data_IF_792101384559
#
_entry.id   IF_792101384559
#
_cell.length_a   1.000
_cell.length_b   1.000
_cell.length_c   1.000
_cell.angle_alpha   90.00
_cell.angle_beta   90.00
_cell.angle_gamma   90.00
#
_symmetry.space_group_name_H-M   'P 1'
#
loop_
_entity.id
_entity.type
_entity.pdbx_description
1 polymer ?
#
# COMPACT_ATOMS: atom_id res chain seq x y z
N UNK A 1 8.48 9.24 -24.08
CA UNK A 1 7.85 8.44 -23.36
C UNK A 1 8.95 7.38 -22.10
N UNK A 2 9.30 7.91 -21.50
CA UNK A 2 10.15 7.18 -20.51
C UNK A 2 9.58 5.80 -20.18
N UNK A 3 10.64 4.60 -20.62
CA UNK A 3 10.39 3.44 -20.47
C UNK A 3 9.85 3.01 -19.33
N UNK A 4 8.96 1.75 -18.84
CA UNK A 4 8.60 1.14 -18.09
C UNK A 4 9.86 0.43 -17.11
N UNK A 5 10.34 0.29 -16.69
CA UNK A 5 11.44 0.05 -15.70
C UNK A 5 11.10 -1.58 -14.69
N UNK A 6 10.03 -1.34 -13.91
CA UNK A 6 9.78 -1.95 -12.93
C UNK A 6 8.27 -1.81 -12.77
N UNK A 7 8.03 -3.30 -12.46
CA UNK A 7 6.03 -3.69 -11.93
C UNK A 7 6.11 -4.23 -10.61
N UNK A 8 5.64 -3.66 -9.60
CA UNK A 8 5.49 -4.60 -8.33
C UNK A 8 4.52 -5.46 -8.17
N UNK A 9 4.33 -6.77 -8.18
CA UNK A 9 2.93 -7.17 -7.72
C UNK A 9 3.15 -7.67 -6.46
N UNK A 10 1.79 -7.07 -5.36
CA UNK A 10 2.07 -7.71 -3.87
C UNK A 10 0.88 -9.06 -4.15
N UNK A 11 1.71 -9.95 -3.51
CA UNK A 11 0.93 -11.31 -3.39
C UNK A 11 0.47 -11.83 -1.88
N UNK A 12 -0.49 -11.40 -1.43
CA UNK A 12 -0.98 -11.28 0.08
C UNK A 12 -2.23 -12.38 -0.25
N UNK A 13 -1.98 -13.22 0.78
CA UNK A 13 -3.26 -14.16 1.03
C UNK A 13 -4.59 -14.06 1.03
N UNK A 14 -5.50 -14.26 0.18
CA UNK A 14 -7.06 -13.99 0.28
C UNK A 14 -7.67 -13.71 1.34
N UNK A 15 -7.34 -14.43 2.06
CA UNK A 15 -7.98 -14.78 4.06
C UNK A 15 -7.39 -13.52 4.44
N UNK A 16 -6.33 -13.05 4.41
CA UNK A 16 -5.36 -11.70 4.85
C UNK A 16 -6.24 -10.24 4.37
N UNK A 17 -6.66 -10.85 3.16
CA UNK A 17 -7.01 -9.41 2.62
C UNK A 17 -8.58 -9.16 3.02
N UNK A 18 -9.17 -10.62 2.57
CA UNK A 18 -10.46 -10.74 3.84
C UNK A 18 -10.66 -10.22 4.88
N UNK A 19 -10.21 -10.26 5.93
CA UNK A 19 -9.88 -9.92 6.98
C UNK A 19 -9.67 -8.72 7.45
N UNK A 20 -8.99 -7.95 6.58
CA UNK A 20 -8.11 -6.62 6.54
C UNK A 20 -9.71 -5.71 5.74
N UNK A 21 -10.70 -6.09 4.94
CA UNK A 21 -11.85 -5.50 4.75
C UNK A 21 -12.67 -5.97 5.95
N UNK A 22 -12.55 -7.20 6.36
CA UNK A 22 -13.96 -6.85 7.91
C UNK A 22 -13.19 -5.94 9.09
N UNK A 23 -11.97 -6.05 9.44
CA UNK A 23 -11.88 -5.03 10.28
C UNK A 23 -11.64 -3.66 9.76
N UNK A 24 -11.89 -3.03 8.59
CA UNK A 24 -11.57 -1.50 8.42
C UNK A 24 -12.96 -1.05 8.87
N UNK A 25 -12.53 0.05 9.31
CA UNK A 25 -13.61 1.23 10.03
C UNK A 25 -13.38 2.31 9.55
N UNK A 26 -14.46 3.53 9.18
CA UNK A 26 -14.14 4.43 8.21
C UNK A 26 -15.10 5.91 8.85
N UNK A 27 -14.10 7.03 9.51
CA UNK A 27 -14.65 7.89 9.44
C UNK A 27 -15.16 8.64 8.50
N UNK A 28 -16.59 8.49 8.07
CA UNK A 28 -16.69 9.03 6.69
C UNK A 28 -16.76 11.03 6.90
N UNK A 29 -17.15 11.44 7.09
CA UNK A 29 -16.75 13.31 6.97
C UNK A 29 -15.58 12.71 6.67
N UNK A 30 -14.61 12.38 7.27
CA UNK A 30 -13.10 12.99 6.62
C UNK A 30 -12.49 11.89 6.00
N UNK A 31 -13.11 10.94 5.84
CA UNK A 31 -12.24 9.62 4.88
C UNK A 31 -10.97 8.71 5.52
N UNK A 32 -10.89 9.17 6.94
CA UNK A 32 -9.87 8.12 7.61
C UNK A 32 -10.50 7.09 8.23
N UNK A 33 -9.36 5.91 7.54
CA UNK A 33 -9.61 4.89 8.22
C UNK A 33 -8.82 3.92 8.51
N UNK A 34 -9.40 3.07 10.21
CA UNK A 34 -9.06 2.49 10.80
C UNK A 34 -8.89 0.87 10.71
N UNK A 35 -8.35 0.48 10.85
CA UNK A 35 -8.09 -1.43 11.05
C UNK A 35 -7.87 -2.06 12.41
N UNK A 36 -9.15 -2.49 13.01
CA UNK A 36 -9.20 -2.83 14.46
C UNK A 36 -7.47 -3.48 14.81
N UNK A 37 -7.28 -4.65 13.86
CA UNK A 37 -5.76 -5.34 14.09
C UNK A 37 -4.46 -5.25 13.42
N UNK A 38 -4.73 -3.90 13.14
CA UNK A 38 -3.48 -3.04 12.65
C UNK A 38 -3.05 -1.85 13.10
N UNK A 39 -4.43 -1.05 12.79
CA UNK A 39 -4.51 0.53 13.59
C UNK A 39 -5.62 0.82 13.82
N UNK A 40 -5.68 0.39 15.32
CA UNK A 40 -7.38 0.72 15.97
C UNK A 40 -6.99 1.94 16.46
N UNK A 41 -8.09 2.70 16.93
CA UNK A 41 -8.69 3.84 16.64
C UNK A 41 -8.32 4.02 18.57
N UNK A 42 -7.98 4.84 18.64
CA UNK A 42 -7.45 5.12 20.60
C UNK A 42 -8.99 4.73 21.04
N UNK A 43 -9.92 5.14 21.19
CA UNK A 43 -11.07 4.45 22.07
C UNK A 43 -12.18 3.81 20.37
N UNK A 44 -12.56 2.78 20.84
CA UNK A 44 -13.29 1.64 20.19
C UNK A 44 -14.22 2.26 19.35
N UNK A 45 -14.42 2.31 17.87
CA UNK A 45 -15.97 2.95 17.48
C UNK A 45 -15.51 4.69 17.43
N UNK A 46 -14.90 4.86 17.38
CA UNK A 46 -14.54 6.54 17.91
C UNK A 46 -13.53 7.08 16.55
N UNK A 47 -13.65 8.14 15.81
CA UNK A 47 -12.17 8.83 15.20
C UNK A 47 -11.34 9.51 16.55
N UNK A 48 -10.43 9.59 16.06
CA UNK A 48 -9.02 10.04 17.15
C UNK A 48 -9.11 11.44 17.07
N UNK A 49 -9.68 11.91 15.96
CA UNK A 49 -9.61 13.65 16.28
C UNK A 49 -10.91 14.27 16.29
N UNK A 50 -11.90 13.88 15.90
CA UNK A 50 -12.65 14.37 16.04
C UNK A 50 -14.26 13.86 17.41
N UNK A 51 -13.29 12.50 18.00
CA UNK A 51 -14.45 11.56 18.36
C UNK A 51 -15.26 11.21 18.32
N UNK A 52 -15.91 11.64 16.70
CA UNK A 52 -17.30 11.19 16.23
C UNK A 52 -16.93 9.27 15.59
N UNK A 53 -18.45 9.06 15.78
CA UNK A 53 -18.41 7.39 15.79
C UNK A 53 -17.75 7.14 14.17
N UNK A 54 -17.11 5.86 14.18
CA UNK A 54 -17.09 5.23 13.23
C UNK A 54 -18.00 4.43 12.54
N UNK A 55 -17.72 4.34 11.11
CA UNK A 55 -18.99 3.35 10.46
C UNK A 55 -18.00 2.49 9.33
N UNK A 56 -19.11 0.65 9.49
CA UNK A 56 -18.32 0.38 8.24
C UNK A 56 -18.82 0.35 6.85
N UNK A 57 -18.01 0.08 5.90
CA UNK A 57 -18.82 0.53 4.89
C UNK A 57 -19.96 -0.64 4.57
N UNK A 58 -20.86 -0.42 3.80
CA UNK A 58 -21.94 -1.15 3.32
C UNK A 58 -21.84 -2.66 2.22
N UNK A 59 -20.20 -2.12 1.58
CA UNK A 59 -19.56 -3.32 0.05
C UNK A 59 -18.77 -3.70 1.40
N UNK A 60 -18.28 -4.07 2.37
CA UNK A 60 -17.45 -4.67 3.25
C UNK A 60 -17.94 -5.70 3.31
N UNK A 61 -18.55 -7.28 2.80
CA UNK A 61 -19.01 -8.18 2.85
C UNK A 61 -18.17 -9.31 2.22
N UNK A 62 -17.86 -10.80 2.63
CA UNK A 62 -17.14 -11.67 1.68
C UNK A 62 -17.74 -11.59 0.62
N UNK A 63 -19.04 -11.67 0.15
CA UNK A 63 -20.06 -11.35 -1.27
C UNK A 63 -18.80 -10.70 -2.05
N UNK A 64 -19.16 -9.71 -1.48
CA UNK A 64 -18.77 -8.43 -2.63
C UNK A 64 -16.75 -8.57 -2.56
N UNK A 65 -16.56 -8.92 -1.48
CA UNK A 65 -14.85 -9.40 -1.29
C UNK A 65 -15.00 -10.26 -2.91
N UNK A 66 -15.35 -11.39 -2.96
CA UNK A 66 -15.07 -12.25 -3.82
C UNK A 66 -15.49 -12.26 -5.22
N UNK A 67 -16.39 -11.10 -5.59
CA UNK A 67 -16.12 -10.41 -6.89
C UNK A 67 -15.77 -9.67 -7.17
N UNK A 68 -15.16 -9.55 -6.05
CA UNK A 68 -14.07 -7.93 -6.36
C UNK A 68 -12.67 -8.57 -6.76
N UNK A 69 -12.47 -9.48 -5.83
CA UNK A 69 -10.89 -10.44 -6.34
C UNK A 69 -11.38 -11.31 -7.84
N UNK A 70 -12.27 -11.78 -8.06
CA UNK A 70 -11.86 -12.68 -9.02
C UNK A 70 -12.11 -11.45 -10.50
N UNK A 71 -12.67 -10.72 -10.22
CA UNK A 71 -12.43 -9.02 -11.50
C UNK A 71 -11.44 -8.81 -11.37
N UNK A 72 -10.49 -8.16 -10.32
CA UNK A 72 -9.27 -8.16 -9.73
C UNK A 72 -8.31 -8.75 -10.45
N UNK A 73 -8.37 -10.55 -10.41
CA UNK A 73 -7.62 -11.18 -10.99
C UNK A 73 -7.55 -11.74 -12.57
N UNK A 74 -8.54 -11.33 -13.01
CA UNK A 74 -9.28 -11.41 -14.49
C UNK A 74 -8.01 -10.45 -15.06
N UNK A 75 -8.48 -8.73 -14.49
CA UNK A 75 -7.81 -7.72 -14.90
C UNK A 75 -6.00 -7.48 -14.93
N UNK A 76 -5.78 -8.14 -14.17
CA UNK A 76 -4.42 -8.30 -13.73
C UNK A 76 -3.50 -9.24 -14.12
N UNK A 77 -4.64 -10.57 -14.50
CA UNK A 77 -3.50 -11.60 -15.06
C UNK A 77 -2.52 -10.91 -16.56
N UNK A 78 -3.60 -10.13 -17.35
CA UNK A 78 -2.69 -10.24 -18.58
C UNK A 78 -1.81 -8.80 -18.65
N UNK A 79 -1.96 -8.04 -17.62
CA UNK A 79 -0.78 -7.51 -17.42
C UNK A 79 0.24 -8.10 -17.13
N UNK A 80 -0.02 -8.74 -15.82
CA UNK A 80 1.04 -9.35 -15.35
C UNK A 80 2.13 -10.35 -16.28
N UNK A 81 1.47 -11.06 -17.04
CA UNK A 81 1.43 -11.76 -18.33
C UNK A 81 2.83 -10.72 -19.63
N UNK A 82 2.09 -9.60 -19.61
CA UNK A 82 2.62 -8.99 -20.85
C UNK A 82 4.06 -7.84 -20.07
N UNK A 83 4.05 -7.92 -19.02
CA UNK A 83 5.06 -7.28 -17.81
C UNK A 83 5.98 -8.04 -16.96
N UNK A 84 5.64 -9.96 -17.80
CA UNK A 84 6.64 -10.67 -16.58
C UNK A 84 7.83 -10.90 -16.93
N UNK A 85 8.50 -10.00 -17.80
CA UNK A 85 10.27 -9.72 -17.52
C UNK A 85 10.67 -8.46 -16.80
N UNK A 86 9.58 -7.52 -16.23
CA UNK A 86 10.08 -6.41 -15.71
C UNK A 86 9.18 -6.44 -14.01
N UNK A 87 8.04 -8.09 -13.96
CA UNK A 87 7.39 -7.76 -12.44
C UNK A 87 8.21 -8.68 -11.78
N UNK A 88 8.51 -8.01 -10.38
CA UNK A 88 8.83 -8.90 -9.19
C UNK A 88 7.59 -9.21 -8.69
N UNK A 89 7.19 -10.05 -8.01
CA UNK A 89 6.50 -10.53 -7.04
C UNK A 89 7.10 -10.30 -5.53
N UNK A 90 6.47 -9.63 -4.81
CA UNK A 90 7.03 -9.92 -3.48
C UNK A 90 5.62 -9.69 -2.59
N UNK A 91 5.69 -11.24 -1.44
CA UNK A 91 5.53 -11.95 -0.70
C UNK A 91 5.24 -11.17 1.05
N UNK A 92 3.75 -11.57 1.44
CA UNK A 92 3.57 -11.34 2.68
C UNK A 92 2.20 -11.20 3.19
N UNK A 93 2.24 -11.52 4.57
CA UNK A 93 1.13 -11.22 5.22
C UNK A 93 0.34 -9.57 5.81
N UNK A 94 1.68 -9.13 6.00
CA UNK A 94 2.10 -7.48 6.82
C UNK A 94 2.91 -6.68 5.78
N UNK A 95 2.28 -5.06 5.82
CA UNK A 95 3.01 -4.14 5.25
C UNK A 95 4.51 -4.00 6.12
N UNK A 96 4.83 -4.77 7.13
CA UNK A 96 6.43 -4.52 7.88
C UNK A 96 7.24 -5.88 6.99
N UNK A 97 6.75 -6.86 6.61
CA UNK A 97 7.45 -7.94 6.01
C UNK A 97 7.24 -7.50 4.72
N UNK A 98 6.29 -7.07 3.77
CA UNK A 98 6.33 -6.53 1.85
C UNK A 98 7.26 -5.42 1.84
N UNK A 99 7.34 -4.09 3.01
CA UNK A 99 7.61 -2.85 2.46
C UNK A 99 9.54 -3.01 2.59
N UNK A 100 10.26 -3.68 3.03
CA UNK A 100 11.64 -3.95 2.86
C UNK A 100 11.82 -4.51 1.90
N UNK A 101 11.05 -5.64 1.07
CA UNK A 101 11.30 -6.42 0.02
C UNK A 101 11.39 -5.41 -1.22
N UNK A 102 9.99 -4.48 -1.20
CA UNK A 102 9.98 -3.42 -2.35
C UNK A 102 11.09 -2.12 -2.08
N UNK A 103 11.40 -1.99 -0.76
CA UNK A 103 12.66 -1.19 -0.87
C UNK A 103 13.92 -1.60 -1.44
N UNK A 104 14.42 -3.20 -0.85
CA UNK A 104 15.32 -3.35 -1.72
C UNK A 104 15.11 -4.04 -3.49
N UNK A 105 13.88 -3.97 -3.66
CA UNK A 105 13.47 -4.05 -5.23
C UNK A 105 13.86 -2.65 -5.46
N UNK A 106 13.56 -1.89 -5.62
CA UNK A 106 13.51 -0.25 -5.74
C UNK A 106 15.37 0.06 -5.45
N UNK A 107 16.18 -0.18 -4.71
CA UNK A 107 17.45 -0.07 -4.53
C UNK A 107 18.19 -1.12 -5.48
N UNK A 108 17.57 -2.38 -6.30
CA UNK A 108 18.00 -3.05 -6.95
C UNK A 108 18.29 -2.76 -8.50
N UNK A 109 17.16 -2.07 -8.77
CA UNK A 109 16.98 -2.04 -9.39
C UNK A 109 17.56 -0.26 -10.57
N UNK A 110 17.31 0.62 -9.79
CA UNK A 110 17.12 1.86 -9.39
C UNK A 110 18.40 2.79 -9.09
N UNK A 111 19.31 2.13 -7.94
CA UNK A 111 20.33 2.23 -7.55
C UNK A 111 19.70 3.42 -6.12
N UNK A 112 18.76 3.73 -5.92
CA UNK A 112 18.31 4.58 -5.27
C UNK A 112 17.19 4.45 -4.43
N UNK A 113 16.69 5.04 -3.18
CA UNK A 113 15.75 5.00 -2.61
C UNK A 113 15.06 6.75 -2.87
N UNK A 114 13.79 7.03 -2.94
CA UNK A 114 13.13 8.01 -3.10
C UNK A 114 13.35 9.02 -2.12
N UNK A 115 13.18 8.82 -0.88
CA UNK A 115 13.41 9.52 0.11
C UNK A 115 15.09 10.44 0.41
N UNK A 116 16.14 9.55 -0.51
CA UNK A 116 17.52 9.82 -0.21
C UNK A 116 17.63 10.92 -1.12
N UNK A 117 17.12 11.28 -2.55
CA UNK A 117 17.03 12.53 -2.95
C UNK A 117 16.85 13.66 -2.83
N UNK A 118 15.86 13.54 -1.69
CA UNK A 118 15.26 15.56 -0.94
C UNK A 118 16.57 15.63 -0.30
N UNK A 119 17.35 14.53 1.01
CA UNK A 119 18.47 14.73 1.53
C UNK A 119 19.86 15.22 0.79
N UNK A 120 19.69 14.79 -0.17
CA UNK A 120 21.21 14.86 -1.33
C UNK A 120 20.83 16.38 -1.75
N UNK A 121 19.56 16.56 -2.55
CA UNK A 121 19.63 18.07 -2.85
C UNK A 121 19.57 19.02 -2.19
N UNK A 122 19.09 19.31 -0.80
CA UNK A 122 19.59 19.54 0.41
C UNK A 122 20.90 19.95 0.50
N UNK A 123 21.70 18.50 0.51
CA UNK A 123 23.43 18.93 1.17
C UNK A 123 23.80 19.74 -0.17
N UNK A 124 23.55 19.33 -1.44
CA UNK A 124 23.91 20.24 -2.46
C UNK A 124 24.35 21.90 -2.80
N UNK A 125 22.63 21.87 -2.20
CA UNK A 125 22.69 23.40 -2.00
C UNK A 125 23.18 23.81 -0.85
N UNK A 126 23.44 23.26 0.30
CA UNK A 126 24.19 23.84 1.18
C UNK A 126 25.72 24.03 1.35
N UNK A 127 26.43 23.29 0.29
CA UNK A 127 27.93 23.32 0.14
C UNK A 127 28.13 24.20 -0.60
N UNK A 128 27.50 24.99 -1.27
CA UNK A 128 27.73 26.14 -2.21
C UNK A 128 27.61 27.38 -1.23
N UNK A 129 26.76 27.50 -0.37
CA UNK A 129 26.32 28.88 0.64
C UNK A 129 27.62 29.31 1.32
N UNK A 130 28.74 28.67 1.37
CA UNK A 130 29.60 28.83 2.15
C UNK A 130 31.11 29.19 1.79
N UNK A 131 31.20 29.94 0.53
CA UNK A 131 32.22 30.87 0.15
C UNK A 131 31.96 32.60 0.17
#
# INVERSE_FOLDING_TARGET
MQPLNLVINLQVPEDVILQRIMDRWVHIPSGRVYNLSYNPPRKRGLDDITSEPLSKRPDDTPEVFKVRLDQHHKMARPLLEHYQDIVVNVKGNTSDEIYPQIEKEIVNRLGMLPHRMEIFKNEEQSSVASV
#
